data_IF_436186441745
#
_entry.id   IF_436186441745
#
_cell.length_a   1.000
_cell.length_b   1.000
_cell.length_c   1.000
_cell.angle_alpha   90.00
_cell.angle_beta   90.00
_cell.angle_gamma   90.00
#
_symmetry.space_group_name_H-M   'P 1'
#
loop_
_entity.id
_entity.type
_entity.pdbx_description
1 polymer ?
#
# COMPACT_ATOMS: atom_id res chain seq x y z
N UNK A 1 -5.99 12.48 -20.70
CA UNK A 1 -5.30 11.79 -19.34
C UNK A 1 -6.10 10.72 -19.81
N UNK A 2 -5.83 9.00 -19.46
CA UNK A 2 -6.89 8.11 -19.32
C UNK A 2 -7.24 7.62 -18.45
N UNK A 3 -8.30 6.65 -17.74
CA UNK A 3 -8.96 6.73 -16.70
C UNK A 3 -8.08 6.00 -15.52
N UNK A 4 -8.28 6.93 -14.43
CA UNK A 4 -7.05 6.35 -13.38
C UNK A 4 -7.65 6.76 -12.40
N UNK A 5 -7.46 5.91 -10.99
CA UNK A 5 -8.02 5.73 -9.90
C UNK A 5 -7.36 5.53 -8.85
N UNK A 6 -7.23 6.10 -7.79
CA UNK A 6 -6.42 5.70 -6.49
C UNK A 6 -7.32 5.54 -5.43
N UNK A 7 -7.07 3.80 -4.91
CA UNK A 7 -7.75 3.42 -3.92
C UNK A 7 -7.15 3.21 -2.54
N UNK A 8 -7.48 4.05 -1.45
CA UNK A 8 -6.73 4.18 -0.67
C UNK A 8 -7.63 3.04 0.63
N UNK A 9 -7.14 2.77 1.30
CA UNK A 9 -7.08 1.55 2.77
C UNK A 9 -6.56 1.00 3.17
N UNK A 10 -6.97 0.42 4.57
CA UNK A 10 -6.40 0.18 5.45
C UNK A 10 -6.78 -0.36 6.80
N UNK A 11 -5.81 -0.91 7.71
CA UNK A 11 -6.52 -1.67 8.88
C UNK A 11 -5.62 -0.77 9.74
N UNK A 12 -6.44 -0.22 10.70
CA UNK A 12 -5.94 0.89 11.78
C UNK A 12 -5.24 0.15 13.17
N UNK A 13 -5.55 -1.23 13.40
CA UNK A 13 -4.98 -2.23 14.42
C UNK A 13 -3.33 -2.41 13.76
N UNK A 14 -2.98 -2.62 12.40
CA UNK A 14 -1.57 -2.12 12.12
C UNK A 14 -0.94 -0.83 12.05
N UNK A 15 -1.36 -0.13 11.18
CA UNK A 15 -1.26 0.84 10.50
C UNK A 15 -1.01 2.19 11.94
N UNK A 16 -2.18 2.29 12.54
CA UNK A 16 -2.20 3.69 13.53
C UNK A 16 -0.67 3.34 14.35
N UNK A 17 -0.36 2.54 15.26
CA UNK A 17 0.95 2.22 15.86
C UNK A 17 1.74 2.71 15.17
N UNK A 18 2.07 2.09 13.65
CA UNK A 18 3.46 2.79 13.17
C UNK A 18 3.54 3.89 13.10
N UNK A 19 2.14 4.39 12.73
CA UNK A 19 2.16 5.80 12.31
C UNK A 19 2.24 6.89 13.48
N UNK A 20 1.97 6.61 14.55
CA UNK A 20 2.04 6.89 15.86
C UNK A 20 3.69 7.18 16.62
N UNK A 21 4.15 5.75 15.72
CA UNK A 21 5.89 5.41 16.24
C UNK A 21 7.10 6.24 15.23
N UNK A 22 6.27 6.19 13.90
CA UNK A 22 7.20 6.59 12.62
C UNK A 22 6.07 7.51 12.07
N UNK A 23 6.04 8.90 12.30
CA UNK A 23 5.60 9.78 11.90
C UNK A 23 5.33 9.87 10.33
N UNK A 24 6.33 9.73 9.75
CA UNK A 24 6.73 9.45 8.18
C UNK A 24 6.27 8.90 7.66
N UNK A 25 5.61 7.80 7.70
CA UNK A 25 5.09 6.79 7.42
C UNK A 25 3.57 7.28 6.92
N UNK A 26 3.48 8.53 7.66
CA UNK A 26 1.62 8.70 7.31
C UNK A 26 1.83 9.30 5.64
N UNK A 27 2.55 9.04 5.11
CA UNK A 27 2.96 9.38 3.73
C UNK A 27 2.82 8.60 2.84
N UNK A 28 2.76 7.35 3.10
CA UNK A 28 2.85 6.02 2.83
C UNK A 28 1.20 5.34 3.05
N UNK A 29 1.09 5.71 4.21
CA UNK A 29 0.36 5.01 4.93
C UNK A 29 -1.04 5.81 4.82
N UNK A 30 -2.21 5.57 4.54
CA UNK A 30 -2.95 4.13 4.63
C UNK A 30 -2.65 3.62 3.03
N UNK A 31 -2.53 2.53 2.79
CA UNK A 31 -2.13 2.14 1.93
C UNK A 31 -2.86 2.45 0.91
N UNK A 32 -1.95 2.44 -0.64
CA UNK A 32 -2.51 2.83 -1.76
C UNK A 32 -2.46 2.13 -2.75
N UNK A 33 -3.96 1.83 -3.82
CA UNK A 33 -3.51 1.00 -4.96
C UNK A 33 -4.36 2.02 -6.00
N UNK A 34 -2.63 2.45 -7.49
CA UNK A 34 -3.47 2.74 -8.15
C UNK A 34 -3.60 1.93 -9.47
N UNK A 35 -5.01 2.13 -9.67
CA UNK A 35 -5.20 1.70 -11.13
C UNK A 35 -5.52 2.42 -12.09
N UNK A 36 -4.48 2.45 -13.41
CA UNK A 36 -4.74 2.77 -14.80
C UNK A 36 -5.26 2.28 -15.99
N UNK A 37 -5.18 2.82 -16.64
CA UNK A 37 -5.57 2.41 -18.09
C UNK A 37 -4.18 2.70 -18.96
N UNK A 38 -3.99 2.04 -19.95
CA UNK A 38 -2.82 2.72 -20.92
C UNK A 38 -3.25 2.48 -22.21
N UNK A 39 -2.22 2.79 -23.48
CA UNK A 39 -2.59 3.45 -24.44
C UNK A 39 -3.10 2.53 -25.16
N UNK A 40 -2.60 1.10 -25.03
CA UNK A 40 -3.23 0.11 -25.93
C UNK A 40 -4.77 -0.73 -25.05
N UNK A 41 -5.27 -0.20 -24.01
CA UNK A 41 -6.26 -0.82 -23.38
C UNK A 41 -6.25 -1.32 -22.30
N UNK A 42 -5.01 -1.71 -21.66
CA UNK A 42 -4.97 -2.69 -20.66
C UNK A 42 -4.87 -1.73 -19.28
N UNK A 43 -5.33 -2.59 -18.79
CA UNK A 43 -5.47 -2.04 -17.14
C UNK A 43 -4.41 -2.77 -16.69
N UNK A 44 -4.17 -1.65 -15.42
CA UNK A 44 -2.21 -1.51 -14.73
C UNK A 44 -3.00 -1.54 -13.68
N UNK A 45 -2.45 -2.53 -12.42
CA UNK A 45 -2.68 -2.50 -11.30
C UNK A 45 -1.14 -2.01 -10.66
N UNK A 46 -0.74 -0.62 -9.53
CA UNK A 46 0.71 -0.66 -9.44
C UNK A 46 0.30 -0.09 -7.60
N UNK A 47 0.84 -0.60 -6.65
CA UNK A 47 1.08 0.07 -5.29
C UNK A 47 2.71 -0.50 -4.94
N UNK A 48 3.28 0.29 -3.64
CA UNK A 48 4.61 -0.02 -3.34
C UNK A 48 4.33 -1.32 -2.60
N UNK A 49 5.36 -2.58 -2.51
CA UNK A 49 5.49 -3.35 -1.51
C UNK A 49 5.51 -2.53 -0.08
N UNK A 50 5.06 -3.75 0.83
CA UNK A 50 5.06 -3.33 2.16
C UNK A 50 6.77 -3.04 2.86
N UNK A 51 7.22 -3.34 2.28
CA UNK A 51 8.94 -3.63 2.57
C UNK A 51 9.32 -2.18 2.62
N UNK A 52 8.56 -1.31 1.90
CA UNK A 52 9.81 -0.06 1.41
C UNK A 52 9.58 0.95 2.56
N UNK A 53 8.39 0.74 3.63
CA UNK A 53 7.74 1.17 4.96
C UNK A 53 9.52 0.99 5.88
N UNK A 54 10.61 0.14 5.85
CA UNK A 54 11.58 -0.33 7.10
C UNK A 54 12.10 1.11 6.38
N UNK A 55 12.20 1.97 5.02
CA UNK A 55 13.00 3.38 4.76
C UNK A 55 12.58 3.97 5.62
N UNK A 56 11.38 4.10 6.87
CA UNK A 56 11.02 5.16 7.84
C UNK A 56 11.82 4.62 9.15
N UNK A 57 12.23 3.44 9.15
CA UNK A 57 12.68 3.10 10.39
C UNK A 57 12.66 1.88 11.10
N UNK A 58 11.25 1.10 11.15
CA UNK A 58 10.30 0.04 11.56
C UNK A 58 11.36 -1.49 10.95
N UNK A 59 11.14 -2.53 11.51
CA UNK A 59 11.81 -3.53 11.57
C UNK A 59 10.93 -4.32 10.26
N UNK A 60 11.44 -5.74 10.12
CA UNK A 60 10.70 -6.48 9.66
C UNK A 60 9.44 -7.00 10.41
N UNK A 61 9.52 -7.08 11.82
CA UNK A 61 8.81 -7.93 12.35
C UNK A 61 7.74 -6.90 12.82
N UNK A 62 7.75 -5.29 12.73
CA UNK A 62 6.71 -4.04 13.10
C UNK A 62 5.80 -4.52 11.79
N UNK A 63 6.47 -4.23 10.58
CA UNK A 63 5.79 -4.22 9.18
C UNK A 63 5.01 -5.52 8.81
N UNK A 64 5.27 -6.45 9.45
CA UNK A 64 5.05 -8.13 8.84
C UNK A 64 3.38 -7.95 8.88
N UNK A 65 2.32 -7.36 9.79
CA UNK A 65 1.17 -7.36 9.79
C UNK A 65 0.20 -6.60 8.49
N UNK A 66 1.15 -5.58 8.08
CA UNK A 66 0.39 -5.05 7.05
C UNK A 66 0.80 -5.39 5.65
N UNK A 67 1.66 -6.96 5.55
CA UNK A 67 1.06 -7.88 4.77
C UNK A 67 0.22 -8.72 4.27
N UNK A 68 -0.60 -8.67 4.94
CA UNK A 68 -2.04 -9.25 5.15
C UNK A 68 -2.56 -8.10 3.50
N UNK A 69 -2.23 -6.91 3.60
CA UNK A 69 -3.07 -5.93 3.02
C UNK A 69 -2.35 -6.16 0.92
N UNK A 70 -0.98 -6.18 1.19
CA UNK A 70 -0.67 -6.20 -0.23
C UNK A 70 -1.03 -7.83 -0.70
N UNK A 71 -1.27 -9.15 0.08
CA UNK A 71 -2.02 -9.98 -0.58
C UNK A 71 -3.40 -9.74 -0.54
N UNK A 72 -4.11 -9.27 -0.15
CA UNK A 72 -5.65 -8.50 -0.59
C UNK A 72 -5.57 -8.37 -1.41
N UNK A 73 -4.87 -7.63 -1.79
CA UNK A 73 -4.70 -6.79 -3.42
C UNK A 73 -4.42 -7.85 -4.78
N UNK A 74 -3.08 -8.43 -4.25
CA UNK A 74 -2.79 -10.00 -5.25
C UNK A 74 -3.82 -10.91 -5.35
N UNK A 75 -4.94 -11.15 -4.48
CA UNK A 75 -5.68 -11.77 -4.28
C UNK A 75 -6.93 -11.22 -5.58
N UNK A 76 -6.91 -9.86 -4.83
CA UNK A 76 -8.42 -9.23 -5.86
C UNK A 76 -8.03 -8.94 -7.27
N UNK A 77 -6.75 -9.37 -7.86
CA UNK A 77 -6.45 -9.21 -9.35
C UNK A 77 -6.65 -10.80 -9.74
N UNK A 78 -6.46 -11.85 -9.19
CA UNK A 78 -6.30 -13.19 -9.79
C UNK A 78 -8.17 -13.22 -9.99
#
# INVERSE_FOLDING_TARGET
MLPTTVIIFGNPKGGTSLMQAYPDMALDLPFRVLIREESDGRVVVGYYPVEILQTYGPDTAAIQPLKNLEKLVQKAIQ
#
